data_IF_787696188055
#
_entry.id   IF_787696188055
#
_cell.length_a   1.000
_cell.length_b   1.000
_cell.length_c   1.000
_cell.angle_alpha   90.00
_cell.angle_beta   90.00
_cell.angle_gamma   90.00
#
_symmetry.space_group_name_H-M   'P 1'
#
loop_
_entity.id
_entity.type
_entity.pdbx_description
1 polymer ?
#
# COMPACT_ATOMS: atom_id res chain seq x y z
N UNK A 1 16.70 -14.29 -3.25
CA UNK A 1 15.32 -14.09 -2.53
C UNK A 1 15.47 -15.90 -2.47
N UNK A 2 15.00 -16.15 -1.21
CA UNK A 2 14.67 -17.92 -1.06
C UNK A 2 13.39 -18.13 -0.26
N UNK A 3 12.25 -18.78 -0.66
CA UNK A 3 11.16 -18.96 -0.14
C UNK A 3 11.04 -20.23 0.17
N UNK A 4 10.37 -20.57 1.15
CA UNK A 4 10.00 -22.19 1.98
C UNK A 4 8.85 -21.68 2.74
N UNK A 5 7.81 -22.40 1.83
CA UNK A 5 6.48 -23.16 2.74
C UNK A 5 5.60 -21.67 2.74
N UNK A 6 6.18 -21.51 1.91
CA UNK A 6 4.97 -20.00 1.28
C UNK A 6 3.56 -19.95 0.33
N UNK A 7 2.68 -20.55 0.83
CA UNK A 7 1.36 -20.76 -0.16
C UNK A 7 1.63 -21.96 -0.85
N UNK A 8 1.09 -22.27 -1.64
CA UNK A 8 1.90 -23.42 -2.84
C UNK A 8 2.71 -22.91 -3.71
N UNK A 9 3.79 -22.01 -3.35
CA UNK A 9 4.92 -21.71 -4.25
C UNK A 9 5.94 -22.93 -3.99
N UNK A 10 6.78 -23.63 -4.85
CA UNK A 10 8.09 -24.62 -4.43
C UNK A 10 8.57 -23.99 -3.89
N UNK A 11 9.34 -24.61 -2.65
CA UNK A 11 10.69 -24.35 -1.77
C UNK A 11 11.61 -24.06 -3.10
N UNK A 12 12.07 -22.50 -3.04
CA UNK A 12 13.15 -22.48 -3.72
C UNK A 12 14.07 -20.97 -3.75
N UNK A 13 15.28 -21.34 -4.04
CA UNK A 13 16.01 -19.57 -3.96
C UNK A 13 16.05 -19.10 -5.92
N UNK A 14 15.73 -17.83 -5.97
CA UNK A 14 15.61 -17.03 -7.02
C UNK A 14 16.71 -15.76 -6.56
N UNK A 15 17.45 -15.93 -7.68
CA UNK A 15 18.23 -14.42 -8.13
C UNK A 15 17.75 -13.81 -8.91
N UNK A 16 17.77 -12.00 -8.37
CA UNK A 16 16.71 -11.22 -8.59
C UNK A 16 17.39 -10.32 -9.61
N UNK A 17 16.89 -10.03 -10.82
CA UNK A 17 18.02 -8.92 -11.43
C UNK A 17 17.06 -7.04 -10.83
N UNK A 18 17.65 -6.62 -11.81
CA UNK A 18 16.77 -5.12 -12.11
C UNK A 18 15.40 -5.46 -12.38
N UNK A 19 15.08 -5.90 -13.67
CA UNK A 19 13.91 -6.49 -14.08
C UNK A 19 13.38 -8.09 -13.96
N UNK A 20 12.27 -8.37 -13.88
CA UNK A 20 12.19 -9.46 -13.48
C UNK A 20 10.77 -10.10 -13.92
N UNK A 21 10.27 -10.68 -15.31
CA UNK A 21 9.09 -11.32 -15.44
C UNK A 21 8.57 -12.18 -14.96
N UNK A 22 7.29 -12.36 -13.83
CA UNK A 22 7.62 -13.81 -13.44
C UNK A 22 6.36 -13.90 -14.35
N UNK A 23 6.63 -15.14 -14.85
CA UNK A 23 5.19 -15.40 -16.39
C UNK A 23 4.67 -17.11 -15.72
N UNK A 24 3.60 -17.22 -16.50
CA UNK A 24 2.79 -18.39 -15.81
C UNK A 24 1.40 -18.13 -16.09
N UNK A 25 0.84 -19.34 -16.18
CA UNK A 25 -1.07 -19.72 -16.57
C UNK A 25 -1.57 -19.04 -15.03
N UNK A 26 -2.59 -18.96 -14.93
CA UNK A 26 -3.65 -18.23 -13.78
C UNK A 26 -3.27 -19.47 -13.04
N UNK A 27 -3.22 -19.06 -11.86
CA UNK A 27 -3.43 -19.93 -10.48
C UNK A 27 -1.69 -20.55 -10.57
N UNK A 28 -0.65 -20.02 -11.14
CA UNK A 28 0.94 -20.50 -11.06
C UNK A 28 1.11 -19.52 -10.06
N UNK A 29 0.97 -18.72 -9.00
CA UNK A 29 1.27 -18.26 -7.91
C UNK A 29 2.27 -17.14 -8.31
N UNK A 30 2.42 -16.28 -9.18
CA UNK A 30 2.65 -15.14 -9.92
C UNK A 30 2.40 -14.20 -8.49
N UNK A 31 1.20 -13.95 -8.10
CA UNK A 31 0.89 -12.57 -7.13
C UNK A 31 0.95 -13.30 -5.83
N UNK A 32 1.28 -14.58 -5.82
CA UNK A 32 1.99 -15.68 -4.45
C UNK A 32 3.34 -14.94 -4.22
N UNK A 33 4.18 -14.97 -5.11
CA UNK A 33 5.53 -14.17 -5.56
C UNK A 33 5.84 -12.97 -4.74
N UNK A 34 5.08 -12.17 -5.65
CA UNK A 34 4.87 -10.83 -5.64
C UNK A 34 4.73 -10.40 -4.25
N UNK A 35 3.38 -11.64 -2.82
CA UNK A 35 3.06 -11.41 -1.98
C UNK A 35 4.13 -11.41 -0.94
N UNK A 36 5.34 -12.76 -1.15
CA UNK A 36 6.17 -12.91 -0.69
C UNK A 36 7.83 -11.63 -0.54
N UNK A 37 7.84 -10.98 -1.75
CA UNK A 37 8.53 -10.15 -1.87
C UNK A 37 8.32 -8.74 -1.07
N UNK A 38 6.94 -8.65 -1.26
CA UNK A 38 6.36 -7.47 -0.39
C UNK A 38 6.43 -7.82 1.27
N UNK A 39 5.86 -9.02 1.55
CA UNK A 39 5.92 -9.40 3.24
C UNK A 39 7.26 -8.90 3.68
N UNK A 40 8.23 -9.76 2.65
CA UNK A 40 9.49 -9.76 3.49
C UNK A 40 9.92 -8.55 3.50
N UNK A 41 9.64 -7.22 2.59
CA UNK A 41 9.98 -5.83 2.74
C UNK A 41 9.64 -5.15 3.59
N UNK A 42 7.97 -5.42 3.49
CA UNK A 42 7.02 -4.74 4.85
C UNK A 42 6.81 -5.36 6.35
N UNK A 43 6.48 -6.37 6.35
CA UNK A 43 6.87 -7.62 7.52
C UNK A 43 4.92 -7.86 7.07
N UNK A 44 4.34 -7.48 6.17
CA UNK A 44 2.71 -7.80 5.85
C UNK A 44 2.37 -8.40 4.70
N UNK A 45 1.31 -9.06 4.34
CA UNK A 45 0.97 -9.45 3.44
C UNK A 45 -0.23 -8.17 2.71
N UNK A 46 -0.46 -8.26 1.27
CA UNK A 46 -0.61 -7.40 0.63
C UNK A 46 -2.25 -7.71 0.10
N UNK A 47 -2.52 -9.19 0.46
CA UNK A 47 -3.71 -9.91 0.28
C UNK A 47 -4.81 -9.93 1.12
N UNK A 48 -3.73 -10.08 2.06
CA UNK A 48 -4.52 -10.97 3.68
C UNK A 48 -3.69 -10.01 4.87
N UNK A 49 -4.77 -10.58 6.18
CA UNK A 49 -4.42 -10.11 7.41
C UNK A 49 -4.46 -11.40 8.21
N UNK A 50 -4.83 -12.46 8.04
CA UNK A 50 -4.37 -13.10 8.63
C UNK A 50 -3.34 -14.47 8.02
N UNK A 51 -2.52 -14.25 8.72
CA UNK A 51 -0.87 -14.48 8.12
C UNK A 51 -0.73 -15.98 8.32
N UNK A 52 -1.54 -16.91 8.89
CA UNK A 52 -1.69 -18.06 8.93
C UNK A 52 -2.39 -19.01 7.61
N UNK A 53 -2.78 -18.04 6.57
CA UNK A 53 -3.40 -18.51 5.84
C UNK A 53 -2.47 -18.51 4.33
N UNK A 54 -1.52 -17.70 5.02
CA UNK A 54 0.04 -17.96 3.82
C UNK A 54 0.64 -19.24 4.06
N UNK A 55 0.67 -19.66 5.64
CA UNK A 55 1.80 -20.70 5.70
C UNK A 55 1.58 -22.12 4.86
N UNK A 56 2.44 -22.81 4.56
CA UNK A 56 2.20 -23.91 3.86
C UNK A 56 0.99 -24.77 4.73
N UNK A 57 -0.07 -25.80 3.99
CA UNK A 57 -0.99 -26.17 4.73
C UNK A 57 -0.67 -27.12 5.20
N UNK A 58 0.33 -28.19 4.96
CA UNK A 58 0.99 -29.48 5.56
C UNK A 58 1.58 -28.62 6.88
N UNK A 59 2.60 -27.95 6.38
CA UNK A 59 3.87 -27.71 7.56
C UNK A 59 3.65 -26.44 8.73
N UNK A 60 2.21 -25.93 8.15
CA UNK A 60 1.95 -24.58 9.00
C UNK A 60 2.76 -23.63 8.74
N UNK A 61 3.88 -23.52 8.51
CA UNK A 61 5.04 -22.40 8.57
C UNK A 61 5.74 -21.79 7.55
N UNK A 62 6.08 -20.87 7.30
CA UNK A 62 7.15 -20.46 5.98
C UNK A 62 8.23 -19.80 6.49
N UNK A 63 9.32 -19.35 5.47
CA UNK A 63 10.57 -18.74 5.69
C UNK A 63 10.51 -17.79 4.28
N UNK A 64 10.44 -16.37 4.61
CA UNK A 64 10.64 -15.78 3.37
C UNK A 64 12.44 -14.92 3.54
N UNK A 65 13.38 -15.13 2.56
CA UNK A 65 14.56 -14.37 2.90
C UNK A 65 15.13 -14.03 1.85
N UNK A 66 15.81 -13.21 2.15
CA UNK A 66 16.18 -12.07 1.25
C UNK A 66 17.53 -11.69 1.39
N UNK A 67 18.85 -11.26 0.24
CA UNK A 67 19.91 -10.38 0.32
C UNK A 67 19.64 -9.28 -0.57
N UNK A 68 19.88 -7.78 -0.05
CA UNK A 68 19.76 -6.72 -0.91
C UNK A 68 21.66 -6.93 -1.67
N UNK A 69 21.77 -6.90 -2.93
CA UNK A 69 23.42 -7.19 -3.30
C UNK A 69 23.09 -5.82 -3.29
N UNK A 70 24.63 -4.93 -3.51
CA UNK A 70 25.47 -3.78 -4.14
C UNK A 70 25.22 -2.66 -2.89
N UNK A 71 24.99 -2.87 -2.00
CA UNK A 71 25.48 -1.93 -0.78
C UNK A 71 26.45 -2.63 -0.23
N UNK A 72 27.68 -1.88 0.25
CA UNK A 72 28.83 -2.06 1.41
C UNK A 72 28.51 -2.75 2.58
N UNK A 73 26.67 -2.41 3.18
CA UNK A 73 26.06 -3.63 3.85
C UNK A 73 25.34 -4.36 3.25
N UNK A 74 25.60 -5.51 2.97
CA UNK A 74 24.47 -6.64 2.51
C UNK A 74 23.62 -6.80 3.89
N UNK A 75 22.09 -5.94 2.90
CA UNK A 75 21.11 -6.14 4.25
C UNK A 75 20.44 -7.67 3.77
N UNK A 76 20.57 -8.55 4.87
CA UNK A 76 19.92 -9.98 5.06
C UNK A 76 18.65 -9.36 5.64
N UNK A 77 17.24 -10.09 4.89
CA UNK A 77 16.15 -9.69 5.49
C UNK A 77 15.29 -11.22 5.55
N UNK A 78 14.61 -11.36 6.86
CA UNK A 78 13.77 -12.69 6.93
C UNK A 78 12.65 -12.21 7.77
N UNK A 79 11.61 -13.19 7.02
CA UNK A 79 10.26 -13.04 7.65
C UNK A 79 9.98 -14.32 7.98
N UNK A 80 9.33 -14.79 8.93
CA UNK A 80 9.31 -16.48 9.13
C UNK A 80 7.94 -16.23 10.05
N UNK A 81 6.81 -17.55 9.66
CA UNK A 81 6.00 -17.76 10.69
C UNK A 81 6.00 -19.46 10.63
N UNK A 82 6.32 -19.25 12.32
CA UNK A 82 5.86 -20.88 13.20
C UNK A 82 5.19 -20.75 14.41
N UNK A 83 4.42 -21.41 14.67
CA UNK A 83 3.98 -21.72 15.81
C UNK A 83 2.70 -20.34 16.37
N UNK A 84 2.19 -20.08 14.98
CA UNK A 84 1.64 -19.18 15.17
C UNK A 84 1.74 -17.57 15.45
N UNK A 85 3.25 -17.73 15.37
CA UNK A 85 4.24 -16.87 15.66
C UNK A 85 5.17 -15.99 14.76
N UNK A 86 4.86 -14.71 14.14
CA UNK A 86 5.45 -13.94 13.24
C UNK A 86 6.97 -13.14 13.43
N UNK A 87 8.10 -13.77 13.28
CA UNK A 87 8.84 -12.62 13.49
C UNK A 87 10.20 -12.44 12.36
N UNK A 88 10.55 -11.27 12.29
CA UNK A 88 11.04 -10.06 11.40
C UNK A 88 12.32 -10.12 11.56
N UNK A 89 13.80 -10.19 10.97
CA UNK A 89 14.91 -10.18 11.27
C UNK A 89 15.52 -9.27 10.44
N UNK A 90 16.44 -8.42 10.44
CA UNK A 90 17.44 -7.48 9.58
C UNK A 90 18.75 -7.91 10.15
N UNK A 91 19.79 -8.42 8.95
CA UNK A 91 20.74 -8.52 9.64
C UNK A 91 21.05 -9.72 10.67
N UNK A 92 20.70 -10.89 10.35
CA UNK A 92 20.23 -11.67 11.85
C UNK A 92 19.87 -11.05 13.18
N UNK A 93 19.38 -10.34 12.90
CA UNK A 93 18.90 -9.24 14.61
C UNK A 93 17.45 -8.98 14.44
N UNK A 94 16.79 -9.35 15.49
CA UNK A 94 15.49 -9.12 15.43
C UNK A 94 15.09 -7.83 15.43
N UNK A 95 14.07 -7.65 14.64
CA UNK A 95 13.41 -6.19 14.16
C UNK A 95 11.72 -6.07 14.16
N UNK A 96 11.36 -5.22 14.01
CA UNK A 96 9.82 -4.73 14.40
C UNK A 96 9.46 -3.92 12.81
N UNK A 97 8.18 -4.67 12.73
CA UNK A 97 8.01 -3.81 11.04
C UNK A 97 7.86 -2.67 10.81
N UNK A 98 7.58 -2.21 11.72
CA UNK A 98 7.98 -0.42 11.73
C UNK A 98 9.38 -0.13 10.78
N UNK A 99 10.65 -1.04 10.95
CA UNK A 99 11.88 -1.01 10.96
C UNK A 99 12.02 -1.23 9.14
N UNK A 100 11.14 -2.61 9.40
CA UNK A 100 11.10 -3.01 8.19
C UNK A 100 10.72 -2.55 6.82
N UNK A 101 9.45 -1.30 7.15
CA UNK A 101 8.45 -0.32 6.06
C UNK A 101 9.50 0.67 5.83
N UNK A 102 10.64 0.96 7.14
CA UNK A 102 11.71 2.35 6.63
C UNK A 102 12.80 2.21 5.48
N UNK A 103 13.08 0.52 5.62
CA UNK A 103 14.21 0.04 5.38
C UNK A 103 14.62 -0.12 3.82
N UNK A 104 13.00 -0.76 3.25
CA UNK A 104 13.15 -0.87 2.13
C UNK A 104 11.43 -0.95 1.29
N UNK A 105 11.36 0.54 0.68
CA UNK A 105 10.75 1.21 0.36
C UNK A 105 9.58 0.67 -0.76
N UNK A 106 8.83 0.10 -1.24
CA UNK A 106 7.63 -0.39 -2.13
C UNK A 106 6.72 0.29 -2.99
N UNK A 107 7.04 0.18 -3.82
CA UNK A 107 5.51 0.84 -4.99
C UNK A 107 5.20 -0.50 -5.35
N UNK A 108 3.87 -0.52 -4.97
CA UNK A 108 2.59 -2.34 -5.38
C UNK A 108 1.56 -1.42 -6.71
N UNK A 109 1.88 -1.84 -7.46
CA UNK A 109 0.77 -1.77 -8.41
C UNK A 109 -0.10 -3.35 -8.73
N UNK A 110 -1.25 -3.15 -7.97
CA UNK A 110 -2.26 -4.68 -8.03
C UNK A 110 -2.90 -4.61 -8.53
N UNK A 111 -4.04 -5.96 -9.01
CA UNK A 111 -5.30 -6.00 -9.71
C UNK A 111 -6.19 -4.54 -9.22
N UNK A 112 -6.13 -4.08 -8.26
CA UNK A 112 -7.30 -3.10 -7.69
C UNK A 112 -6.97 -1.69 -7.69
N UNK A 113 -5.82 -1.46 -8.57
CA UNK A 113 -5.44 -0.18 -8.83
C UNK A 113 -6.43 0.96 -8.70
N UNK A 114 -7.15 0.39 -9.78
CA UNK A 114 -8.53 1.72 -10.19
C UNK A 114 -9.43 1.74 -8.64
N UNK A 115 -9.00 1.24 -8.02
CA UNK A 115 -9.83 1.82 -6.66
C UNK A 115 -9.44 3.09 -5.81
N UNK A 116 -8.29 3.15 -6.64
CA UNK A 116 -8.11 4.96 -6.21
C UNK A 116 -8.66 6.06 -6.56
N UNK A 117 -9.36 5.54 -7.91
CA UNK A 117 -10.05 6.77 -8.49
C UNK A 117 -11.69 6.30 -8.09
N UNK A 118 -12.02 4.75 -8.52
CA UNK A 118 -13.44 4.47 -8.21
C UNK A 118 -13.89 3.52 -6.87
N UNK A 119 -12.71 3.53 -6.14
CA UNK A 119 -12.90 2.52 -4.73
C UNK A 119 -13.95 3.31 -3.92
N UNK A 120 -14.04 2.95 -2.73
CA UNK A 120 -14.51 3.71 -1.25
C UNK A 120 -13.53 4.26 -0.65
N UNK A 121 -13.42 5.75 -0.04
CA UNK A 121 -12.87 6.42 1.18
C UNK A 121 -11.68 5.60 1.74
N UNK A 122 -12.26 4.39 1.84
CA UNK A 122 -11.33 3.17 2.88
C UNK A 122 -10.04 2.86 1.85
N UNK A 123 -10.54 2.14 0.70
CA UNK A 123 -9.27 2.13 -0.25
C UNK A 123 -8.47 3.43 -0.72
N UNK A 124 -8.58 4.11 -1.09
CA UNK A 124 -8.21 5.39 -0.65
C UNK A 124 -7.09 6.19 0.13
N UNK A 125 -7.82 5.80 1.60
CA UNK A 125 -6.91 6.41 2.33
C UNK A 125 -5.88 4.79 2.89
N UNK A 126 -6.02 3.61 2.83
CA UNK A 126 -4.66 2.79 2.65
C UNK A 126 -4.15 3.16 1.50
N UNK A 127 -4.01 3.23 0.40
CA UNK A 127 -2.87 4.08 -0.71
C UNK A 127 -2.13 4.92 0.34
N UNK A 128 -2.59 6.03 0.77
CA UNK A 128 -1.92 7.19 1.68
C UNK A 128 -1.08 6.80 2.94
N UNK A 129 -2.02 5.55 3.40
CA UNK A 129 -1.09 5.01 4.79
C UNK A 129 -0.13 3.94 4.21
N UNK A 130 0.06 3.14 3.19
CA UNK A 130 0.83 2.40 2.55
C UNK A 130 2.12 3.56 2.65
N UNK A 131 2.10 4.43 1.69
CA UNK A 131 3.04 5.81 1.57
C UNK A 131 3.74 6.06 2.78
N UNK A 132 3.08 6.63 3.78
CA UNK A 132 3.28 7.15 4.74
C UNK A 132 3.80 6.24 6.11
N UNK A 133 3.80 4.62 6.28
CA UNK A 133 4.58 3.36 6.88
C UNK A 133 5.89 3.63 6.16
N UNK A 134 6.36 4.36 4.83
CA UNK A 134 7.89 4.26 4.37
C UNK A 134 8.32 5.48 4.56
N UNK A 135 7.59 6.63 4.84
CA UNK A 135 8.27 8.06 4.96
C UNK A 135 8.51 8.45 6.64
N UNK A 136 7.07 8.33 7.24
CA UNK A 136 7.01 8.96 8.51
C UNK A 136 7.15 7.79 9.72
N UNK A 137 8.32 8.08 10.44
CA UNK A 137 8.71 6.83 11.47
C UNK A 137 7.73 7.04 12.52
N UNK A 138 7.17 7.98 12.99
CA UNK A 138 5.84 8.41 13.83
C UNK A 138 4.58 7.99 13.30
N UNK A 139 4.33 7.49 12.03
CA UNK A 139 2.87 7.62 11.68
C UNK A 139 2.25 5.75 12.01
N UNK A 140 3.27 5.15 12.06
CA UNK A 140 2.51 3.71 12.49
C UNK A 140 2.13 3.76 14.11
N UNK A 141 2.91 4.58 14.73
CA UNK A 141 3.14 4.65 16.18
C UNK A 141 1.57 5.00 16.33
N UNK A 142 1.42 6.49 15.98
CA UNK A 142 0.03 7.18 15.63
C UNK A 142 -1.27 6.83 15.34
N UNK A 143 -0.81 6.18 14.26
CA UNK A 143 -2.10 5.04 13.65
C UNK A 143 -2.82 3.59 15.11
N UNK A 144 -1.35 3.32 14.94
CA UNK A 144 -1.56 1.97 16.41
C UNK A 144 -2.17 2.71 16.94
N UNK A 145 -1.92 3.98 17.82
CA UNK A 145 -2.69 4.45 19.09
C UNK A 145 -3.75 5.02 18.79
N UNK A 146 -3.94 5.56 17.81
CA UNK A 146 -5.51 5.54 17.38
C UNK A 146 -6.28 4.55 17.29
N UNK A 147 -6.57 3.43 16.48
CA UNK A 147 -6.78 2.06 16.45
C UNK A 147 -7.39 2.03 17.77
N UNK A 148 -6.38 1.45 18.89
CA UNK A 148 -6.68 0.97 19.75
C UNK A 148 -7.79 2.19 20.38
N UNK A 149 -7.11 3.26 20.53
CA UNK A 149 -8.76 4.53 21.32
C UNK A 149 -9.92 4.60 20.68
N UNK A 150 -10.02 4.28 19.40
CA UNK A 150 -11.12 4.35 18.49
C UNK A 150 -12.12 2.98 18.75
N UNK A 151 -11.26 1.89 18.58
CA UNK A 151 -12.13 0.61 19.11
C UNK A 151 -12.67 0.44 20.53
N UNK A 152 -11.74 1.07 22.02
CA UNK A 152 -12.32 1.43 23.10
C UNK A 152 -13.56 2.35 23.00
N UNK A 153 -13.45 3.47 22.18
CA UNK A 153 -14.51 4.07 22.52
C UNK A 153 -15.97 3.47 21.69
N UNK A 154 -15.43 3.07 20.59
CA UNK A 154 -16.55 2.42 19.81
C UNK A 154 -17.36 1.20 20.28
N UNK A 155 -16.47 0.50 21.63
CA UNK A 155 -16.79 -0.55 22.72
C UNK A 155 -18.00 -0.34 22.94
N UNK A 156 -17.26 1.38 23.96
CA UNK A 156 -18.35 2.04 24.92
C UNK A 156 -19.63 2.52 24.15
N UNK A 157 -19.65 2.92 23.05
CA UNK A 157 -20.89 3.42 22.32
C UNK A 157 -21.92 1.99 22.25
N UNK A 158 -21.11 0.74 21.85
CA UNK A 158 -22.04 -0.32 21.42
C UNK A 158 -22.79 -0.86 22.97
N UNK A 159 -21.98 -0.61 24.10
CA UNK A 159 -22.28 -1.16 25.26
C UNK A 159 -23.26 -0.01 25.87
N UNK A 160 -23.80 0.96 25.71
CA UNK A 160 -24.41 2.08 26.03
C UNK A 160 -23.71 2.57 27.30
N UNK A 161 -22.62 2.68 27.33
CA UNK A 161 -22.00 3.65 28.25
C UNK A 161 -22.61 4.93 28.75
N UNK A 162 -22.15 5.37 29.79
CA UNK A 162 -22.79 6.55 29.99
C UNK A 162 -21.65 7.96 29.08
N UNK A 163 -22.19 9.10 28.85
CA UNK A 163 -21.32 10.10 28.14
C UNK A 163 -20.00 10.33 28.93
N UNK A 164 -20.04 10.26 30.14
CA UNK A 164 -18.62 10.22 30.54
C UNK A 164 -17.85 9.40 30.22
N UNK A 165 -18.16 8.03 30.25
CA UNK A 165 -17.20 7.01 30.00
C UNK A 165 -16.98 7.17 28.17
N UNK A 166 -17.84 7.13 27.65
CA UNK A 166 -17.49 7.30 26.36
C UNK A 166 -16.44 8.62 25.98
N UNK A 167 -16.67 9.69 26.42
CA UNK A 167 -16.06 10.98 26.16
C UNK A 167 -14.33 10.84 27.12
N UNK A 168 -14.33 9.98 27.94
CA UNK A 168 -13.02 9.59 28.79
C UNK A 168 -11.72 9.14 27.63
N UNK A 169 -12.43 8.98 26.32
CA UNK A 169 -11.43 8.53 25.04
C UNK A 169 -10.81 9.51 24.08
N UNK A 170 -12.13 10.68 24.62
CA UNK A 170 -11.93 11.77 23.32
C UNK A 170 -10.78 12.07 23.18
N UNK A 171 -9.74 12.80 24.26
CA UNK A 171 -8.41 13.43 24.35
C UNK A 171 -7.72 12.79 23.57
N UNK A 172 -7.56 11.58 23.87
CA UNK A 172 -6.94 10.98 23.49
C UNK A 172 -6.68 10.49 21.63
N UNK A 173 -8.02 9.98 21.42
CA UNK A 173 -8.43 10.07 20.14
C UNK A 173 -8.10 11.21 19.32
N UNK A 174 -8.37 12.27 20.02
CA UNK A 174 -8.09 13.58 19.14
C UNK A 174 -6.88 14.03 18.61
N UNK A 175 -5.85 13.72 19.72
CA UNK A 175 -4.27 13.77 19.69
C UNK A 175 -3.89 13.10 18.72
N UNK A 176 -4.03 11.46 18.87
CA UNK A 176 -3.33 10.62 17.53
C UNK A 176 -4.32 10.87 16.22
N UNK A 177 -5.52 11.68 16.55
CA UNK A 177 -6.02 11.48 14.84
C UNK A 177 -5.98 12.78 14.11
N UNK A 178 -5.64 13.81 14.69
CA UNK A 178 -4.98 14.90 14.71
C UNK A 178 -3.83 15.08 13.66
N UNK A 179 -2.51 13.97 14.49
CA UNK A 179 -1.33 13.80 13.64
C UNK A 179 -1.05 13.31 12.58
N UNK A 180 -2.11 12.29 12.76
CA UNK A 180 -2.71 10.99 11.33
C UNK A 180 -3.11 11.89 10.40
N UNK A 181 -4.11 12.86 11.00
CA UNK A 181 -4.88 13.84 9.86
C UNK A 181 -4.00 14.43 8.69
N UNK A 182 -2.73 15.12 9.86
CA UNK A 182 -1.50 16.44 9.46
C UNK A 182 -1.23 15.68 8.64
N UNK A 183 -0.38 14.80 8.70
CA UNK A 183 0.53 13.82 7.83
C UNK A 183 0.05 13.58 6.59
N UNK A 184 -1.14 13.01 6.42
CA UNK A 184 -2.39 12.65 5.39
C UNK A 184 -2.07 13.88 4.49
N UNK A 185 -2.51 15.06 5.21
CA UNK A 185 -2.75 16.39 4.52
C UNK A 185 -1.69 16.44 3.74
N UNK A 186 -0.33 16.78 4.58
CA UNK A 186 0.68 16.99 4.42
C UNK A 186 1.55 16.08 2.89
N UNK A 187 1.43 14.98 3.22
CA UNK A 187 1.64 13.88 2.13
C UNK A 187 0.91 14.02 0.69
N UNK A 188 -0.50 14.33 0.56
CA UNK A 188 -0.98 14.97 -0.32
C UNK A 188 -0.48 16.07 -0.98
N UNK A 189 -0.06 16.84 -0.33
CA UNK A 189 0.28 18.25 -0.97
C UNK A 189 1.31 17.86 -1.63
N UNK A 190 2.44 17.31 -0.79
CA UNK A 190 3.82 17.26 -1.31
C UNK A 190 3.85 15.85 -3.00
N UNK A 191 2.92 15.14 -2.74
CA UNK A 191 2.62 14.34 -4.37
C UNK A 191 2.12 15.33 -5.42
N UNK A 192 1.59 16.27 -5.06
CA UNK A 192 0.84 16.94 -6.11
C UNK A 192 1.79 17.57 -7.02
N UNK A 193 2.55 18.11 -7.11
CA UNK A 193 2.99 18.36 -8.26
C UNK A 193 3.95 17.21 -9.37
N UNK A 194 3.79 16.05 -8.50
CA UNK A 194 5.02 14.63 -9.13
C UNK A 194 3.23 14.56 -9.79
N UNK A 195 2.17 14.23 -9.17
CA UNK A 195 1.06 13.97 -9.35
C UNK A 195 0.89 14.56 -11.19
N UNK A 196 0.60 15.88 -11.28
CA UNK A 196 0.17 16.72 -12.08
C UNK A 196 1.39 16.35 -13.46
N UNK A 197 1.99 16.15 -13.09
CA UNK A 197 3.16 15.70 -14.24
C UNK A 197 2.93 14.03 -14.34
N UNK A 198 2.86 13.78 -13.90
CA UNK A 198 2.44 12.16 -14.15
C UNK A 198 1.40 11.98 -14.38
N UNK A 199 -0.13 12.67 -14.23
CA UNK A 199 -1.36 13.04 -15.09
C UNK A 199 -1.12 13.19 -16.76
N UNK A 200 -0.41 14.23 -16.63
CA UNK A 200 0.40 14.79 -18.34
C UNK A 200 0.87 13.65 -18.71
N UNK A 201 1.60 13.18 -18.14
CA UNK A 201 2.20 11.41 -19.14
C UNK A 201 1.71 10.79 -19.32
N UNK A 202 0.30 10.42 -18.54
CA UNK A 202 -0.35 9.23 -18.89
C UNK A 202 -1.85 9.42 -19.55
N UNK A 203 -2.40 10.52 -19.17
CA UNK A 203 -3.54 10.98 -19.62
C UNK A 203 -3.16 12.01 -20.54
N UNK A 204 -2.43 12.65 -20.51
CA UNK A 204 -2.14 13.53 -21.22
C UNK A 204 -3.21 14.99 -21.07
N UNK A 205 -3.66 15.44 -19.83
CA UNK A 205 -4.67 15.86 -18.98
C UNK A 205 -3.93 16.02 -17.82
N UNK A 206 -4.09 17.71 -17.14
CA UNK A 206 -3.92 17.57 -16.20
C UNK A 206 -5.17 17.57 -15.20
N UNK A 207 -4.37 16.79 -13.59
CA UNK A 207 -5.30 15.98 -12.70
C UNK A 207 -4.96 16.30 -11.71
N UNK A 208 -5.78 17.26 -10.80
CA UNK A 208 -5.66 17.78 -9.48
C UNK A 208 -6.49 16.81 -8.39
N UNK A 209 -5.74 16.88 -7.15
CA UNK A 209 -5.94 16.09 -5.81
C UNK A 209 -6.83 17.25 -5.43
N UNK A 210 -7.51 16.68 -4.27
CA UNK A 210 -8.23 17.41 -3.04
C UNK A 210 -8.25 16.98 -1.53
N UNK A 211 -7.49 17.00 -0.70
CA UNK A 211 -7.48 16.10 0.61
C UNK A 211 -8.65 17.29 1.28
N UNK A 212 -9.54 15.82 2.12
CA UNK A 212 -11.52 15.79 2.83
C UNK A 212 -11.01 15.83 4.40
N UNK A 213 -10.61 16.16 5.24
CA UNK A 213 -10.46 16.04 6.33
C UNK A 213 -11.65 15.46 6.72
N UNK A 214 -12.14 14.32 7.84
CA UNK A 214 -13.20 13.31 8.68
C UNK A 214 -13.54 13.97 9.49
N UNK A 215 -13.52 15.57 9.62
CA UNK A 215 -14.53 16.28 10.32
C UNK A 215 -14.59 17.93 9.70
N UNK A 216 -15.38 18.44 10.07
CA UNK A 216 -15.60 19.87 9.84
C UNK A 216 -15.67 20.65 10.97
N UNK A 217 -14.56 22.25 11.14
CA UNK A 217 -14.57 23.05 12.12
C UNK A 217 -13.70 22.66 13.19
N UNK A 218 -12.79 23.42 13.76
CA UNK A 218 -12.34 23.26 14.87
C UNK A 218 -11.32 22.05 14.93
N UNK A 219 -11.02 21.73 16.24
CA UNK A 219 -10.52 20.70 16.72
C UNK A 219 -11.08 19.05 16.55
N UNK A 220 -10.60 17.73 16.24
CA UNK A 220 -11.55 16.74 16.53
C UNK A 220 -12.15 16.83 17.83
N UNK A 221 -11.50 16.87 19.11
CA UNK A 221 -11.70 17.20 20.08
C UNK A 221 -13.33 17.39 20.41
N UNK A 222 -13.72 18.60 20.00
CA UNK A 222 -14.43 19.81 19.67
C UNK A 222 -15.62 18.91 18.94
N UNK A 223 -15.52 18.26 18.13
CA UNK A 223 -16.11 17.51 16.70
C UNK A 223 -16.72 16.44 17.68
N UNK A 224 -15.86 15.37 18.11
CA UNK A 224 -16.32 14.61 18.88
C UNK A 224 -17.33 14.58 20.09
N UNK A 225 -16.85 15.51 21.19
CA UNK A 225 -17.96 16.27 21.99
C UNK A 225 -19.25 16.41 20.74
N UNK A 226 -19.36 17.78 19.76
CA UNK A 226 -20.61 17.76 19.24
C UNK A 226 -21.46 16.44 18.43
N UNK A 227 -20.25 15.48 18.35
CA UNK A 227 -21.19 14.60 17.30
C UNK A 227 -21.15 13.40 18.75
N UNK A 228 -21.19 13.24 20.02
CA UNK A 228 -21.60 12.22 20.69
C UNK A 228 -22.96 11.67 20.87
N UNK A 229 -24.31 12.70 20.47
CA UNK A 229 -25.60 11.62 20.49
C UNK A 229 -26.21 11.31 19.08
N UNK A 230 -25.05 11.93 18.33
CA UNK A 230 -25.25 11.46 16.93
C UNK A 230 -24.00 9.50 16.89
N UNK A 231 -23.37 9.96 17.27
CA UNK A 231 -22.60 8.58 17.74
C UNK A 231 -22.82 7.58 18.63
N UNK A 232 -23.81 7.99 19.90
CA UNK A 232 -24.38 7.03 20.21
C UNK A 232 -25.65 6.29 19.55
N UNK A 233 -26.82 7.19 19.06
CA UNK A 233 -27.42 6.81 18.11
C UNK A 233 -26.72 5.65 16.94
N UNK A 234 -25.90 5.67 16.01
CA UNK A 234 -25.25 4.71 15.45
C UNK A 234 -24.06 3.77 16.07
N UNK A 235 -24.02 3.93 17.01
CA UNK A 235 -23.01 3.27 18.41
C UNK A 235 -21.68 3.00 17.76
N UNK A 236 -21.40 3.83 17.03
CA UNK A 236 -19.82 4.13 15.91
C UNK A 236 -19.56 5.47 16.58
N UNK A 237 -18.40 6.10 16.60
CA UNK A 237 -17.45 7.38 15.94
C UNK A 237 -17.74 7.73 14.59
N UNK A 238 -18.26 8.67 14.14
CA UNK A 238 -18.84 9.11 12.99
C UNK A 238 -17.77 9.91 12.55
N UNK A 239 -16.81 10.62 13.32
CA UNK A 239 -15.90 11.47 12.68
C UNK A 239 -14.59 11.37 12.98
N UNK A 240 -13.44 11.91 12.52
CA UNK A 240 -12.17 11.42 12.49
C UNK A 240 -11.35 10.89 11.09
N UNK A 241 -9.90 10.23 11.37
CA UNK A 241 -9.29 10.11 10.78
C UNK A 241 -9.93 8.68 9.58
N UNK A 242 -10.71 7.98 10.23
CA UNK A 242 -11.46 6.67 9.50
C UNK A 242 -12.34 7.65 9.04
N UNK A 243 -12.12 8.80 8.22
CA UNK A 243 -13.55 9.68 7.57
C UNK A 243 -12.55 10.52 6.16
N UNK A 244 -11.59 10.70 6.80
CA UNK A 244 -10.38 11.23 6.00
C UNK A 244 -10.74 10.90 4.67
N UNK A 245 -10.49 11.43 3.46
CA UNK A 245 -10.76 11.28 2.19
C UNK A 245 -9.85 12.25 1.30
N UNK A 246 -9.64 11.05 -0.20
CA UNK A 246 -9.26 12.55 -1.38
C UNK A 246 -10.08 12.34 -2.23
N UNK A 247 -10.19 13.10 -3.07
CA UNK A 247 -10.80 12.99 -4.53
C UNK A 247 -10.05 13.64 -5.81
N UNK A 248 -10.12 12.77 -6.81
CA UNK A 248 -9.55 13.42 -8.17
C UNK A 248 -10.55 14.09 -9.10
N UNK A 249 -9.62 15.04 -9.36
CA UNK A 249 -10.58 15.83 -10.43
C UNK A 249 -9.42 15.97 -11.62
N UNK A 250 -10.85 15.88 -13.20
CA UNK A 250 -9.68 16.22 -14.15
C UNK A 250 -10.70 16.83 -15.26
N UNK A 251 -10.01 18.20 -15.59
CA UNK A 251 -10.58 19.23 -16.59
C UNK A 251 -11.92 19.81 -15.79
N UNK A 252 -11.57 19.79 -14.13
CA UNK A 252 -12.53 20.78 -13.20
C UNK A 252 -13.57 19.95 -12.74
N UNK A 253 -13.71 18.74 -13.24
CA UNK A 253 -14.93 16.88 -12.88
C UNK A 253 -14.14 16.36 -12.03
N UNK A 254 -15.44 15.58 -10.91
CA UNK A 254 -14.47 14.38 -10.55
C UNK A 254 -14.51 13.40 -11.38
N UNK A 255 -13.15 12.59 -11.15
CA UNK A 255 -12.56 11.56 -12.18
C UNK A 255 -13.82 10.36 -12.13
N UNK A 256 -14.10 9.92 -10.93
CA UNK A 256 -15.04 8.94 -10.75
C UNK A 256 -16.11 9.10 -11.95
N UNK A 257 -16.72 9.94 -11.91
CA UNK A 257 -17.92 10.01 -12.71
C UNK A 257 -18.07 10.95 -14.21
N UNK A 258 -16.48 10.47 -14.86
CA UNK A 258 -16.69 11.38 -16.45
C UNK A 258 -15.40 10.81 -17.06
N UNK A 259 -14.57 9.72 -17.06
CA UNK A 259 -13.55 9.22 -17.15
C UNK A 259 -13.97 7.66 -17.41
N UNK A 260 -13.05 7.82 -18.45
CA UNK A 260 -13.48 5.34 -19.13
C UNK A 260 -12.44 5.00 -18.05
N UNK A 261 -12.61 3.30 -17.84
CA UNK A 261 -12.03 2.86 -17.09
C UNK A 261 -10.21 2.67 -17.32
N UNK A 262 -9.95 2.51 -18.75
CA UNK A 262 -8.29 2.51 -19.19
C UNK A 262 -8.18 4.14 -18.38
N UNK A 263 -9.08 5.17 -18.78
CA UNK A 263 -8.34 6.59 -18.08
C UNK A 263 -8.53 6.31 -16.72
N UNK A 264 -9.12 6.19 -15.98
CA UNK A 264 -8.98 5.60 -14.45
C UNK A 264 -8.15 5.10 -14.24
N UNK A 265 -7.37 3.73 -15.03
CA UNK A 265 -6.42 2.83 -14.35
C UNK A 265 -5.16 3.53 -14.72
N UNK A 266 -4.77 4.81 -15.95
CA UNK A 266 -3.99 5.37 -16.57
C UNK A 266 -3.94 6.42 -15.22
N UNK A 267 -5.05 7.40 -14.77
CA UNK A 267 -4.70 8.00 -13.63
C UNK A 267 -4.72 7.58 -11.88
N UNK A 268 -4.86 6.48 -12.27
CA UNK A 268 -4.38 5.45 -10.52
C UNK A 268 -2.86 5.58 -10.77
N UNK A 269 -2.41 4.69 -11.67
CA UNK A 269 -1.05 5.08 -12.11
C UNK A 269 -0.20 6.00 -11.87
N UNK A 270 -0.57 7.12 -12.41
CA UNK A 270 -0.30 8.51 -11.98
C UNK A 270 -0.32 8.67 -10.68
N UNK A 271 -1.47 8.34 -9.41
CA UNK A 271 -1.21 8.68 -8.15
C UNK A 271 -0.15 7.69 -7.56
N UNK A 272 0.00 6.39 -8.30
CA UNK A 272 1.02 5.69 -7.27
C UNK A 272 1.70 5.94 -7.64
N UNK A 273 2.76 6.21 -8.96
CA UNK A 273 4.26 6.67 -9.35
C UNK A 273 4.31 7.80 -8.62
N UNK A 274 3.58 8.85 -8.76
CA UNK A 274 3.40 10.28 -7.78
C UNK A 274 3.73 9.95 -6.61
N UNK A 275 3.74 9.15 -5.95
CA UNK A 275 3.63 8.78 -4.21
C UNK A 275 5.22 8.06 -4.54
N UNK A 276 5.75 6.92 -5.26
CA UNK A 276 6.38 6.24 -5.17
C UNK A 276 7.93 7.48 -5.34
N UNK A 277 7.66 8.91 -6.37
CA UNK A 277 8.60 9.28 -6.66
C UNK A 277 8.69 10.10 -5.30
N UNK A 278 7.59 10.45 -4.42
CA UNK A 278 7.91 11.30 -3.29
C UNK A 278 8.53 10.63 -2.54
N UNK A 279 7.88 9.31 -2.24
CA UNK A 279 9.23 8.37 -0.87
C UNK A 279 10.32 8.26 -1.32
N UNK A 280 11.21 8.21 -3.04
CA UNK A 280 12.08 8.50 -3.24
C UNK A 280 12.80 9.56 -2.79
N UNK A 281 12.15 10.86 -3.29
CA UNK A 281 12.83 12.17 -2.84
C UNK A 281 12.83 12.33 -1.15
N UNK A 282 11.99 11.86 -0.10
CA UNK A 282 11.80 11.84 0.99
C UNK A 282 13.51 10.47 1.65
N UNK A 283 13.05 9.77 1.34
CA UNK A 283 13.84 8.86 1.85
C UNK A 283 15.56 8.64 1.27
N UNK A 284 15.35 9.47 0.08
CA UNK A 284 16.89 8.85 -0.36
C UNK A 284 17.18 7.50 -0.77
N UNK A 285 15.86 6.58 -1.05
CA UNK A 285 15.95 5.25 -1.37
C UNK A 285 15.09 5.19 -2.65
N UNK A 286 15.60 4.30 -3.67
CA UNK A 286 15.10 3.34 -4.62
C UNK A 286 13.82 2.24 -3.95
N UNK A 287 12.61 2.32 -4.59
CA UNK A 287 11.58 1.81 -4.22
C UNK A 287 11.60 0.54 -5.15
N UNK A 288 11.13 -0.38 -4.42
CA UNK A 288 11.32 -2.43 -5.60
C UNK A 288 9.57 -1.60 -6.02
N UNK A 289 9.33 -1.79 -7.18
CA UNK A 289 8.01 -1.48 -8.33
C UNK A 289 7.46 -2.84 -8.35
N UNK A 290 6.74 -3.46 -7.36
CA UNK A 290 5.53 -4.70 -7.86
C UNK A 290 4.46 -4.58 -8.61
N UNK A 291 4.53 -5.16 -9.70
CA UNK A 291 3.68 -4.89 -10.63
C UNK A 291 2.43 -5.73 -11.12
N UNK A 292 1.29 -6.13 -10.64
CA UNK A 292 0.93 -7.35 -10.86
C UNK A 292 -0.26 -7.10 -11.57
N UNK A 293 -0.42 -8.07 -12.70
CA UNK A 293 -1.80 -8.38 -13.99
C UNK A 293 -2.17 -7.08 -14.46
N UNK A 294 -1.61 -6.26 -14.43
CA UNK A 294 -1.92 -4.75 -14.82
C UNK A 294 -2.37 -4.36 -16.43
N UNK A 295 -1.95 -5.27 -17.04
CA UNK A 295 -1.32 -4.66 -18.49
C UNK A 295 -2.99 -5.26 -18.73
N UNK A 296 -4.04 -5.96 -17.93
CA UNK A 296 -5.27 -6.15 -18.80
C UNK A 296 -6.11 -4.85 -18.65
N UNK A 297 -7.36 -4.63 -19.35
CA UNK A 297 -8.03 -3.72 -19.87
C UNK A 297 -7.51 -2.39 -20.05
N UNK A 298 -5.85 -2.05 -20.57
CA UNK A 298 -5.24 -0.91 -20.92
C UNK A 298 -4.90 -0.74 -22.75
N UNK A 299 -5.23 -0.27 -23.27
CA UNK A 299 -5.20 0.02 -24.80
C UNK A 299 -3.80 -0.31 -25.56
N UNK A 300 -3.42 -0.21 -26.77
CA UNK A 300 -1.95 -0.69 -27.15
C UNK A 300 -0.91 1.00 -26.34
N UNK A 301 -1.69 2.41 -26.62
CA UNK A 301 -0.63 3.13 -26.65
C UNK A 301 -0.85 3.73 -24.88
N UNK A 302 -1.71 3.50 -24.16
CA UNK A 302 -0.83 3.43 -23.04
C UNK A 302 -0.41 2.96 -22.18
N UNK A 303 -0.75 1.53 -22.80
CA UNK A 303 0.19 0.25 -22.31
C UNK A 303 1.83 0.57 -22.80
N UNK A 304 2.27 0.85 -23.53
CA UNK A 304 3.56 1.54 -24.27
C UNK A 304 3.88 2.79 -23.19
N UNK A 305 3.17 3.70 -22.75
CA UNK A 305 3.53 4.69 -21.95
C UNK A 305 4.14 4.51 -20.59
N UNK A 306 3.22 3.28 -20.40
CA UNK A 306 3.42 2.34 -18.82
C UNK A 306 5.55 1.59 -19.27
N UNK A 307 4.64 1.09 -20.35
CA UNK A 307 6.31 0.32 -20.37
C UNK A 307 7.66 1.38 -20.54
N UNK A 308 7.22 2.54 -21.24
CA UNK A 308 8.69 3.63 -21.37
C UNK A 308 8.99 3.84 -19.88
N UNK A 309 7.86 4.48 -19.18
CA UNK A 309 8.01 5.10 -17.82
C UNK A 309 8.94 3.83 -16.89
N UNK A 310 8.71 2.60 -17.42
CA UNK A 310 9.26 1.38 -16.25
C UNK A 310 10.52 1.16 -16.74
N UNK A 311 11.10 1.76 -18.48
CA UNK A 311 11.98 1.47 -18.98
C UNK A 311 13.73 2.63 -18.18
N UNK A 312 12.63 3.66 -18.12
CA UNK A 312 13.49 5.00 -17.77
C UNK A 312 13.66 5.33 -16.52
N UNK A 313 13.04 4.25 -15.97
CA UNK A 313 13.25 4.36 -14.21
C UNK A 313 14.29 2.98 -13.58
N UNK A 314 15.25 3.62 -12.76
CA UNK A 314 16.50 2.69 -11.61
C UNK A 314 16.23 2.02 -10.83
N UNK A 315 15.14 1.41 -10.67
CA UNK A 315 14.14 0.51 -10.21
C UNK A 315 14.64 -0.46 -9.69
N UNK A 316 14.03 -1.31 -9.27
CA UNK A 316 13.90 -3.23 -9.21
C UNK A 316 12.70 -2.83 -9.92
N UNK A 317 12.62 -3.99 -10.68
CA UNK A 317 10.60 -4.08 -11.32
C UNK A 317 10.72 -5.45 -11.43
N UNK A 318 9.16 -6.09 -10.13
CA UNK A 318 9.01 -7.48 -10.82
C UNK A 318 7.76 -7.16 -11.30
N UNK A 319 7.52 -7.76 -12.18
CA UNK A 319 6.46 -7.73 -13.08
C UNK A 319 5.25 -9.05 -12.87
N UNK A 320 3.98 -9.51 -12.52
CA UNK A 320 3.51 -10.80 -12.52
C UNK A 320 2.45 -10.56 -14.22
N UNK A 321 2.64 -11.23 -14.58
CA UNK A 321 2.38 -11.03 -16.12
C UNK A 321 1.70 -12.26 -17.35
N UNK A 322 1.49 -12.57 -18.11
CA UNK A 322 0.68 -13.31 -18.75
C UNK A 322 2.01 -13.89 -19.82
N UNK A 323 2.54 -14.53 -20.28
CA UNK A 323 3.40 -15.13 -21.34
C UNK A 323 3.32 -14.30 -22.60
N UNK A 324 1.80 -13.43 -22.92
CA UNK A 324 1.47 -13.32 -23.92
C UNK A 324 1.49 -11.32 -23.85
N UNK A 325 1.47 -10.87 -22.86
CA UNK A 325 1.68 -10.11 -22.69
C UNK A 325 2.43 -8.65 -22.72
N UNK A 326 1.86 -7.78 -23.11
CA UNK A 326 2.88 -6.90 -24.14
C UNK A 326 4.14 -6.11 -23.21
N UNK A 327 3.79 -6.45 -21.76
CA UNK A 327 4.44 -6.00 -20.68
C UNK A 327 5.96 -6.64 -20.41
N UNK A 328 5.14 -8.48 -20.99
CA UNK A 328 6.53 -8.89 -20.88
C UNK A 328 7.37 -9.21 -22.05
N UNK A 329 6.66 -9.36 -23.54
CA UNK A 329 7.63 -8.82 -24.27
C UNK A 329 8.30 -7.39 -24.57
N UNK A 330 7.54 -6.27 -24.20
CA UNK A 330 8.66 -5.51 -24.27
C UNK A 330 9.88 -4.47 -23.24
N UNK A 331 9.18 -5.35 -21.73
CA UNK A 331 10.36 -4.99 -20.80
C UNK A 331 11.16 -6.01 -20.71
N UNK A 332 12.00 -5.47 -21.35
CA UNK A 332 13.48 -7.12 -21.28
C UNK A 332 14.17 -7.04 -19.76
N UNK A 333 14.04 -8.13 -19.44
CA UNK A 333 14.56 -8.85 -18.19
C UNK A 333 15.01 -10.10 -18.06
N UNK A 334 14.86 -10.33 -16.89
CA UNK A 334 15.15 -11.77 -16.03
C UNK A 334 13.70 -12.43 -16.12
N UNK A 335 13.71 -13.74 -17.13
CA UNK A 335 12.08 -14.33 -16.77
C UNK A 335 12.13 -15.26 -15.87
N UNK A 336 11.30 -15.25 -15.47
CA UNK A 336 10.98 -16.63 -14.07
C UNK A 336 10.03 -17.41 -14.38
N UNK A 337 9.85 -18.44 -14.80
CA UNK A 337 8.62 -19.69 -14.93
C UNK A 337 8.09 -20.06 -13.70
N UNK A 338 7.34 -19.67 -13.42
CA UNK A 338 6.34 -20.40 -12.42
C UNK A 338 5.14 -21.36 -12.71
N UNK A 339 5.42 -22.37 -12.34
CA UNK A 339 4.60 -23.78 -12.60
C UNK A 339 3.58 -24.00 -11.17
N UNK A 340 2.38 -24.36 -11.96
CA UNK A 340 1.26 -24.81 -11.02
C UNK A 340 2.00 -26.19 -10.71
N UNK A 341 1.37 -26.21 -9.24
CA UNK A 341 2.12 -27.54 -8.42
C UNK A 341 0.84 -28.44 -8.49
#
# INVERSE_FOLDING_TARGET
MSLTGFRGLKNNIYDLERVNNLVGENGSGKTSFLEALYLMCTGVSFLTKATETIANHTTKQFVVEGIQAGTKDSNKILVSYKQHKKTHFLNNKKTTQGKMFLKHPICLVDAFVNRVVSGTPENRRRTIDRALFHVEQEYLMEHRAYARCLKQRNKALKDRQTTKQVGAWDESLSIHGEKITRMREKHILEITASFEEMSHLFLGREAKIEFKRGWKGGSLFEALKRNTEKDRALKRTSCGPQRDDFTIGVGGKRAQTHISHGQEKMLSLSYIFSQKTTIEKQTNKNTIILFDETDSNLDEASTNKVIDYLKNVNNQILTATHPHSMLCKKLTGKTIFLKQN
#
